data_IF_840688445966
#
_entry.id   IF_840688445966
#
_cell.length_a   1.000
_cell.length_b   1.000
_cell.length_c   1.000
_cell.angle_alpha   90.00
_cell.angle_beta   90.00
_cell.angle_gamma   90.00
#
_symmetry.space_group_name_H-M   'P 1'
#
loop_
_entity.id
_entity.type
_entity.pdbx_description
1 polymer ?
#
# COMPACT_ATOMS: atom_id res chain seq x y z
N UNK A 1 11.76 -7.34 38.42
CA UNK A 1 11.83 -7.19 36.63
C UNK A 1 10.72 -6.93 36.44
N UNK A 2 10.60 -5.93 35.55
CA UNK A 2 9.28 -4.88 35.51
C UNK A 2 8.80 -5.54 33.73
N UNK A 3 7.80 -5.31 33.87
CA UNK A 3 6.98 -5.80 32.66
C UNK A 3 6.70 -4.57 31.49
N UNK A 4 7.14 -4.72 30.24
CA UNK A 4 6.93 -3.47 29.31
C UNK A 4 5.48 -4.23 28.73
N UNK A 5 4.75 -3.08 28.04
CA UNK A 5 3.23 -3.76 27.62
C UNK A 5 3.27 -2.58 26.69
N UNK A 6 2.80 -3.33 24.98
CA UNK A 6 2.50 -3.18 23.91
C UNK A 6 0.80 -2.69 23.86
N UNK A 7 -0.15 -2.05 23.46
CA UNK A 7 0.36 -0.43 23.28
C UNK A 7 0.70 0.04 24.66
N UNK A 8 1.52 1.05 24.70
CA UNK A 8 1.00 2.13 25.52
C UNK A 8 2.13 3.59 25.63
N UNK A 9 1.72 4.73 26.46
CA UNK A 9 2.11 6.03 26.27
C UNK A 9 3.65 5.68 25.53
N UNK A 10 4.53 5.11 26.52
CA UNK A 10 5.86 5.21 25.52
C UNK A 10 6.04 3.96 23.91
N UNK A 11 5.24 3.18 24.23
CA UNK A 11 5.27 2.40 22.86
C UNK A 11 3.93 2.23 22.16
N UNK A 12 3.13 3.62 21.49
CA UNK A 12 1.86 3.87 21.06
C UNK A 12 1.66 2.53 19.77
N UNK A 13 -0.02 2.12 20.14
CA UNK A 13 -0.23 1.58 18.94
C UNK A 13 0.53 1.87 17.57
N UNK A 14 0.14 0.73 16.86
CA UNK A 14 0.02 1.08 15.55
C UNK A 14 -1.24 2.11 14.71
N UNK A 15 -1.43 2.59 13.95
CA UNK A 15 -2.39 3.64 13.35
C UNK A 15 -3.46 2.79 13.11
N UNK A 16 -4.58 3.68 13.41
CA UNK A 16 -5.92 3.01 12.92
C UNK A 16 -5.76 3.10 11.42
N UNK A 17 -6.33 2.43 10.27
CA UNK A 17 -6.36 2.28 8.93
C UNK A 17 -7.53 1.82 8.24
N UNK A 18 -8.19 2.74 7.80
CA UNK A 18 -9.31 2.25 6.73
C UNK A 18 -8.74 2.52 5.34
N UNK A 19 -9.87 1.63 4.14
CA UNK A 19 -9.98 1.47 3.09
C UNK A 19 -11.39 1.23 2.86
N UNK A 20 -12.14 1.93 1.37
CA UNK A 20 -13.07 1.31 0.89
C UNK A 20 -12.99 0.51 -0.18
N UNK A 21 -13.90 -0.70 -0.51
CA UNK A 21 -13.56 -1.32 -1.51
C UNK A 21 -14.29 -1.67 -1.79
N UNK A 22 -15.21 -1.88 -3.30
CA UNK A 22 -16.30 -2.50 -3.74
C UNK A 22 -16.90 -3.59 -2.88
N UNK A 23 -18.24 -3.69 -3.04
CA UNK A 23 -19.21 -4.32 -2.66
C UNK A 23 -18.73 -6.17 -2.70
N UNK A 24 -18.19 -6.44 -4.35
CA UNK A 24 -18.24 -7.37 -4.31
C UNK A 24 -16.39 -7.62 -4.34
N UNK A 25 -15.82 -6.99 -3.78
CA UNK A 25 -14.54 -7.36 -3.39
C UNK A 25 -14.81 -7.80 -1.44
N UNK A 26 -13.37 -9.35 -1.17
CA UNK A 26 -13.87 -9.67 -0.02
C UNK A 26 -12.02 -9.37 0.70
N UNK A 27 -12.55 -9.59 2.24
CA UNK A 27 -11.32 -9.33 2.64
C UNK A 27 -10.16 -10.64 3.02
N UNK A 28 -8.98 -10.70 2.37
CA UNK A 28 -8.42 -11.90 3.01
C UNK A 28 -7.04 -11.87 3.52
N UNK A 29 -6.77 -12.86 3.85
CA UNK A 29 -5.37 -13.15 4.58
C UNK A 29 -4.24 -13.07 3.77
N UNK A 30 -3.09 -12.25 4.08
CA UNK A 30 -2.05 -11.91 3.17
C UNK A 30 -0.94 -12.25 4.44
N UNK A 31 0.11 -13.24 4.55
CA UNK A 31 1.22 -13.47 4.94
C UNK A 31 2.31 -12.03 5.21
N UNK A 32 2.11 -11.52 6.07
CA UNK A 32 3.20 -10.52 6.33
C UNK A 32 2.51 -8.81 6.30
N UNK A 33 1.04 -9.14 5.73
CA UNK A 33 -0.08 -7.54 5.88
C UNK A 33 -0.76 -7.29 7.16
N UNK A 34 -1.41 -6.31 7.43
CA UNK A 34 -2.29 -5.79 8.03
C UNK A 34 -3.47 -6.13 8.08
N UNK A 35 -3.64 -5.72 6.46
CA UNK A 35 -5.56 -6.30 6.24
C UNK A 35 -4.71 -6.37 4.40
N UNK A 36 -5.57 -7.16 3.95
CA UNK A 36 -5.69 -7.11 2.50
C UNK A 36 -7.45 -6.98 1.98
N UNK A 37 -7.70 -7.06 0.59
CA UNK A 37 -8.54 -7.36 -0.05
C UNK A 37 -8.42 -7.89 -1.57
N UNK A 38 -9.48 -8.04 -2.03
CA UNK A 38 -9.17 -8.31 -3.26
C UNK A 38 -10.76 -8.79 -4.27
N UNK A 39 -10.49 -8.82 -5.38
CA UNK A 39 -11.75 -9.12 -6.49
C UNK A 39 -12.27 -10.62 -6.09
N UNK A 40 -13.70 -10.32 -6.96
CA UNK A 40 -14.02 -12.05 -6.97
C UNK A 40 -12.64 -13.00 -8.39
N UNK A 41 -12.94 -14.31 -7.57
CA UNK A 41 -11.62 -14.88 -7.82
C UNK A 41 -12.22 -15.54 -9.48
N UNK A 42 -11.45 -15.41 -10.46
CA UNK A 42 -11.98 -15.69 -11.71
C UNK A 42 -10.48 -17.15 -12.24
N UNK A 43 -10.89 -18.34 -12.11
CA UNK A 43 -10.52 -19.28 -12.29
C UNK A 43 -9.46 -19.62 -13.19
N UNK A 44 -8.33 -19.83 -12.96
CA UNK A 44 -6.76 -19.28 -14.27
C UNK A 44 -6.35 -18.07 -14.39
N UNK A 45 -6.96 -17.01 -13.89
CA UNK A 45 -6.47 -15.58 -13.70
C UNK A 45 -6.16 -15.01 -12.71
N UNK A 46 -4.94 -14.07 -12.37
CA UNK A 46 -4.47 -13.13 -11.77
C UNK A 46 -5.46 -12.88 -10.97
N UNK A 47 -5.61 -12.90 -9.27
CA UNK A 47 -7.02 -12.40 -8.87
C UNK A 47 -6.09 -10.62 -8.41
N UNK A 48 -6.91 -9.33 -8.83
CA UNK A 48 -7.18 -8.16 -8.70
C UNK A 48 -6.73 -8.26 -7.07
N UNK A 49 -5.75 -7.02 -6.64
CA UNK A 49 -6.03 -7.52 -5.21
C UNK A 49 -4.88 -5.81 -4.07
N UNK A 50 -5.41 -5.31 -3.41
CA UNK A 50 -4.64 -4.48 -2.30
C UNK A 50 -4.13 -5.02 -1.33
N UNK A 51 -3.38 -5.12 -0.92
CA UNK A 51 -2.62 -5.08 0.72
C UNK A 51 -1.96 -4.27 1.38
N UNK A 52 -2.17 -4.19 2.83
CA UNK A 52 -1.63 -2.89 3.34
C UNK A 52 -0.77 -3.94 4.37
N UNK A 53 0.60 -2.92 4.57
CA UNK A 53 1.85 -3.10 5.68
C UNK A 53 1.78 -1.78 5.92
N UNK A 54 2.20 -1.82 7.64
CA UNK A 54 2.66 -0.89 8.58
C UNK A 54 4.07 -1.18 8.86
N UNK A 55 5.19 -0.23 8.97
CA UNK A 55 6.55 -0.04 8.96
C UNK A 55 6.84 0.65 9.94
N UNK A 56 7.48 0.83 11.34
CA UNK A 56 7.54 1.42 12.35
C UNK A 56 9.19 2.10 12.07
N UNK A 57 8.73 3.31 12.07
CA UNK A 57 10.82 3.88 11.98
C UNK A 57 11.17 5.14 13.39
N UNK A 58 11.69 6.08 13.29
CA UNK A 58 11.93 6.77 13.86
C UNK A 58 11.45 8.23 13.56
N UNK A 59 11.03 9.14 14.45
CA UNK A 59 10.38 10.14 13.51
C UNK A 59 10.90 11.08 13.17
N UNK A 60 11.94 10.61 12.72
CA UNK A 60 12.77 11.75 11.37
C UNK A 60 11.90 11.30 9.85
N UNK A 61 11.81 9.95 10.10
CA UNK A 61 11.67 9.28 8.91
C UNK A 61 10.33 10.20 7.98
N UNK A 62 10.49 10.17 7.24
CA UNK A 62 9.80 11.04 6.23
C UNK A 62 9.13 10.35 5.18
N UNK A 63 7.99 10.95 4.24
CA UNK A 63 7.00 10.46 3.17
C UNK A 63 7.76 10.42 2.15
N UNK A 64 8.95 11.72 1.71
CA UNK A 64 10.04 11.59 0.65
C UNK A 64 10.82 10.55 1.00
N UNK A 65 11.31 10.32 1.82
CA UNK A 65 12.12 8.90 2.32
C UNK A 65 11.48 8.02 1.46
N UNK A 66 10.37 7.54 2.17
CA UNK A 66 9.53 5.82 1.49
C UNK A 66 9.21 6.05 0.12
N UNK A 67 9.16 7.23 -0.31
CA UNK A 67 8.77 7.33 -1.85
C UNK A 67 9.78 7.43 -2.99
N UNK A 68 10.81 7.93 -2.19
CA UNK A 68 12.15 7.54 -3.06
C UNK A 68 12.59 6.34 -3.09
N UNK A 69 12.18 5.14 -1.37
CA UNK A 69 12.62 3.86 -1.57
C UNK A 69 11.56 3.06 -2.17
N UNK A 70 10.68 3.53 -2.50
CA UNK A 70 9.40 2.69 -3.23
C UNK A 70 9.87 2.84 -4.79
N UNK A 71 10.48 3.92 -5.37
CA UNK A 71 10.41 4.33 -6.62
C UNK A 71 11.77 3.58 -7.15
N UNK A 72 12.69 3.72 -6.35
CA UNK A 72 14.03 2.80 -6.14
C UNK A 72 13.70 1.07 -6.15
N UNK A 73 13.17 0.80 -5.54
CA UNK A 73 12.53 -0.71 -5.72
C UNK A 73 11.67 -1.30 -6.91
N UNK A 74 10.90 -0.06 -7.17
CA UNK A 74 10.16 -0.32 -8.94
C UNK A 74 11.55 -0.38 -9.79
N UNK A 75 12.43 0.64 -10.01
CA UNK A 75 13.46 0.75 -10.96
C UNK A 75 14.64 -0.70 -10.71
N UNK A 76 14.81 -1.19 -9.97
CA UNK A 76 15.32 -2.21 -10.18
C UNK A 76 14.71 -3.41 -10.13
N UNK A 77 13.27 -3.46 -10.99
CA UNK A 77 12.57 -4.90 -11.01
C UNK A 77 12.63 -4.70 -12.76
N UNK A 78 12.58 -6.40 -13.23
CA UNK A 78 12.87 -6.25 -14.72
C UNK A 78 11.88 -5.49 -15.45
N UNK A 79 12.36 -5.43 -16.48
CA UNK A 79 11.33 -4.66 -17.21
C UNK A 79 10.56 -3.45 -16.60
N UNK A 80 11.28 -2.92 -16.03
CA UNK A 80 10.00 -1.99 -15.23
C UNK A 80 10.10 -0.58 -16.05
N UNK A 81 8.82 -0.13 -16.19
CA UNK A 81 8.34 1.47 -16.57
C UNK A 81 7.22 1.97 -15.53
N UNK A 82 7.96 3.07 -15.06
CA UNK A 82 7.12 4.07 -14.13
C UNK A 82 5.75 4.55 -15.02
N UNK A 83 4.71 4.54 -14.74
CA UNK A 83 3.35 4.60 -15.24
C UNK A 83 2.80 6.17 -14.93
N UNK A 84 3.17 6.43 -13.61
CA UNK A 84 3.20 8.30 -13.15
C UNK A 84 3.72 7.95 -11.48
N UNK A 85 3.55 9.42 -11.14
CA UNK A 85 3.29 9.40 -9.58
C UNK A 85 2.47 10.61 -9.28
N UNK A 86 2.02 11.27 -8.17
CA UNK A 86 1.43 12.09 -7.71
C UNK A 86 1.22 12.23 -6.23
N UNK A 87 0.91 12.88 -5.45
CA UNK A 87 0.39 13.36 -4.27
C UNK A 87 -0.60 13.83 -3.80
N UNK A 88 -1.56 13.00 -2.73
CA UNK A 88 -2.85 14.24 -2.54
C UNK A 88 -2.99 14.54 -1.03
N UNK A 89 -3.85 15.07 -0.55
CA UNK A 89 -4.25 14.94 0.91
C UNK A 89 -5.30 14.18 1.25
N UNK A 90 -5.35 13.06 1.92
CA UNK A 90 -6.88 12.31 1.99
C UNK A 90 -7.16 12.26 3.62
N UNK A 91 -7.84 12.36 4.10
CA UNK A 91 -8.30 12.94 5.53
C UNK A 91 -7.44 13.75 6.62
N UNK A 92 -6.63 14.87 5.74
CA UNK A 92 -5.69 15.75 6.37
C UNK A 92 -4.56 15.18 6.16
N UNK A 93 -3.73 14.03 6.08
CA UNK A 93 -2.57 13.23 5.99
C UNK A 93 -2.49 13.51 4.53
N UNK A 94 -1.04 13.49 3.96
CA UNK A 94 -0.67 13.84 2.91
C UNK A 94 0.03 11.83 2.53
N UNK A 95 -0.47 11.93 1.28
CA UNK A 95 -0.32 10.47 0.55
C UNK A 95 0.93 10.33 -0.77
N UNK A 96 1.75 9.63 -0.84
CA UNK A 96 2.43 9.65 -2.29
C UNK A 96 1.87 8.63 -2.76
N UNK A 97 1.69 8.68 -4.14
CA UNK A 97 1.18 7.80 -4.72
C UNK A 97 2.25 7.49 -6.25
N UNK A 98 2.64 6.03 -6.45
CA UNK A 98 3.68 5.75 -7.53
C UNK A 98 3.12 4.49 -8.02
N UNK A 99 2.86 4.29 -9.42
CA UNK A 99 2.59 3.24 -10.20
C UNK A 99 3.69 2.84 -11.19
N UNK A 100 3.98 1.77 -11.29
CA UNK A 100 4.61 0.89 -12.08
C UNK A 100 4.31 -0.55 -12.95
N UNK A 101 4.84 -0.63 -14.10
CA UNK A 101 4.93 -1.77 -14.58
C UNK A 101 5.63 -2.53 -14.57
N UNK A 102 5.73 -4.08 -13.95
CA UNK A 102 7.11 -4.86 -14.60
C UNK A 102 6.85 -5.92 -15.47
N UNK A 103 8.17 -6.79 -15.39
CA UNK A 103 7.83 -8.35 -15.51
C UNK A 103 7.88 -9.37 -14.56
N UNK A 104 6.99 -10.05 -14.29
CA UNK A 104 6.47 -11.35 -13.05
C UNK A 104 7.03 -12.19 -13.59
N UNK A 105 7.57 -13.05 -13.02
CA UNK A 105 7.92 -14.46 -13.63
C UNK A 105 6.82 -15.65 -13.48
N UNK A 106 5.76 -15.41 -12.92
CA UNK A 106 4.54 -16.33 -12.91
C UNK A 106 3.27 -15.50 -13.25
N UNK A 107 2.75 -14.13 -12.86
CA UNK A 107 2.09 -13.73 -13.81
C UNK A 107 2.27 -12.89 -14.89
N UNK A 108 3.35 -12.93 -15.81
CA UNK A 108 3.78 -11.87 -16.84
C UNK A 108 3.65 -10.45 -16.42
N UNK A 109 3.32 -10.02 -17.18
CA UNK A 109 3.29 -8.31 -16.85
C UNK A 109 2.06 -8.16 -15.66
N UNK A 110 3.04 -7.21 -14.54
CA UNK A 110 2.25 -6.93 -13.60
C UNK A 110 2.27 -5.16 -13.47
N UNK A 111 1.21 -4.37 -13.24
CA UNK A 111 1.05 -3.22 -12.47
C UNK A 111 0.97 -2.96 -11.47
N UNK A 112 1.38 -2.69 -10.65
CA UNK A 112 1.66 -1.95 -9.10
C UNK A 112 1.45 -0.72 -9.25
N UNK A 113 0.33 0.09 -7.84
CA UNK A 113 0.30 0.81 -7.65
C UNK A 113 0.62 0.99 -5.98
N UNK A 114 1.77 1.72 -5.51
CA UNK A 114 2.24 1.89 -3.73
C UNK A 114 1.51 3.50 -3.63
N UNK A 115 0.66 3.52 -2.42
CA UNK A 115 0.14 4.36 -1.56
C UNK A 115 0.32 4.76 -0.56
N UNK A 116 0.85 6.20 -0.31
CA UNK A 116 2.37 5.68 1.10
C UNK A 116 1.71 6.86 1.92
N UNK A 117 1.79 6.40 3.23
CA UNK A 117 1.86 7.88 4.09
C UNK A 117 2.63 7.45 5.34
N UNK A 118 2.80 8.66 6.53
CA UNK A 118 3.96 8.42 7.17
C UNK A 118 2.82 8.94 8.40
N UNK A 119 2.52 8.33 9.45
CA UNK A 119 1.69 8.84 10.71
C UNK A 119 2.63 8.68 11.89
N UNK A 120 3.08 10.38 12.09
CA UNK A 120 3.66 10.43 13.64
C UNK A 120 3.07 10.06 14.21
N UNK A 121 3.59 9.80 15.48
CA UNK A 121 3.00 9.64 16.93
C UNK A 121 4.43 9.72 18.00
N UNK A 122 4.03 10.53 18.92
CA UNK A 122 5.26 10.75 19.80
C UNK A 122 7.01 10.91 18.78
N UNK A 123 7.75 9.83 19.12
CA UNK A 123 9.10 9.32 18.86
C UNK A 123 9.20 8.62 17.67
N UNK A 124 8.07 7.96 17.39
CA UNK A 124 7.57 7.19 15.63
C UNK A 124 6.85 7.73 14.52
N UNK A 125 7.69 6.76 13.96
CA UNK A 125 7.04 7.21 12.09
C UNK A 125 6.35 5.81 11.85
N UNK A 126 5.46 5.74 11.88
CA UNK A 126 5.05 4.39 10.79
C UNK A 126 4.84 4.68 9.58
N UNK A 127 5.14 3.77 8.86
CA UNK A 127 5.19 4.58 7.04
C UNK A 127 3.71 2.87 6.93
N UNK A 128 2.53 3.60 6.51
CA UNK A 128 1.38 2.94 5.67
C UNK A 128 1.49 3.16 4.12
N UNK A 129 1.87 1.61 4.01
CA UNK A 129 1.79 1.23 3.16
C UNK A 129 0.91 0.57 2.11
N UNK A 130 -0.40 0.85 1.42
CA UNK A 130 -1.07 0.02 0.71
C UNK A 130 -0.54 0.04 -1.01
N UNK A 131 -0.76 -1.39 -1.29
CA UNK A 131 -0.18 -1.40 -2.23
C UNK A 131 -1.12 -2.18 -3.42
N UNK A 132 -1.72 -1.81 -4.81
CA UNK A 132 -2.87 -2.59 -5.39
C UNK A 132 -2.03 -3.62 -6.62
N UNK A 133 -1.98 -4.23 -6.57
CA UNK A 133 -1.64 -5.41 -7.83
C UNK A 133 -2.48 -6.03 -8.58
N UNK A 134 -2.33 -5.60 -10.44
CA UNK A 134 -3.58 -6.43 -11.47
C UNK A 134 -2.48 -6.96 -12.43
N UNK A 135 -2.44 -7.52 -13.65
CA UNK A 135 -1.57 -7.70 -14.62
C UNK A 135 -1.95 -6.62 -15.20
N UNK A 136 -1.03 -6.85 -16.43
CA UNK A 136 -1.29 -5.20 -17.62
C UNK A 136 -2.36 -5.69 -18.42
N UNK A 137 -2.95 -6.58 -18.95
CA UNK A 137 -4.58 -6.75 -19.65
C UNK A 137 -5.51 -5.95 -18.83
N UNK A 138 -5.42 -6.47 -17.12
CA UNK A 138 -6.48 -6.26 -16.36
C UNK A 138 -6.41 -4.88 -16.09
N UNK A 139 -5.26 -3.96 -16.29
CA UNK A 139 -4.88 -2.54 -16.01
C UNK A 139 -5.42 -1.96 -17.16
N UNK A 140 -5.30 -2.48 -18.60
CA UNK A 140 -5.84 -2.20 -20.12
C UNK A 140 -7.78 -1.94 -19.62
N UNK A 141 -7.84 -2.84 -19.12
CA UNK A 141 -9.61 -3.33 -19.06
C UNK A 141 -9.93 -2.25 -18.15
N UNK A 142 -8.91 -1.54 -17.33
CA UNK A 142 -9.68 -0.28 -16.51
C UNK A 142 -9.60 -0.97 -15.15
N UNK A 143 -9.27 -1.91 -14.57
CA UNK A 143 -9.15 -2.41 -13.29
C UNK A 143 -8.01 -1.96 -12.48
N UNK A 144 -7.21 -1.16 -12.94
CA UNK A 144 -6.51 -0.17 -12.30
C UNK A 144 -7.33 1.00 -11.65
N UNK A 145 -8.18 1.60 -12.38
CA UNK A 145 -8.90 2.74 -11.92
C UNK A 145 -9.34 1.94 -10.70
N UNK A 146 -10.00 0.91 -10.34
CA UNK A 146 -10.55 0.43 -8.92
C UNK A 146 -9.44 0.93 -7.91
N UNK A 147 -8.32 -0.05 -8.31
CA UNK A 147 -7.37 -0.19 -7.06
C UNK A 147 -7.09 1.64 -6.75
N UNK A 148 -6.80 2.51 -7.85
CA UNK A 148 -6.71 3.88 -7.44
C UNK A 148 -8.08 4.37 -6.60
N UNK A 149 -9.06 4.30 -7.02
CA UNK A 149 -10.38 4.59 -6.11
C UNK A 149 -10.19 3.88 -4.71
N UNK A 150 -9.49 2.70 -4.66
CA UNK A 150 -9.68 1.99 -3.14
C UNK A 150 -8.76 2.97 -2.26
N UNK A 151 -7.38 3.34 -2.88
CA UNK A 151 -6.34 3.75 -2.42
C UNK A 151 -6.67 5.22 -2.20
N UNK A 152 -7.53 6.01 -3.12
CA UNK A 152 -7.98 7.40 -2.89
C UNK A 152 -8.87 7.63 -1.55
N UNK A 153 -9.38 6.35 -1.06
CA UNK A 153 -10.23 6.33 -0.08
C UNK A 153 -9.40 6.06 1.36
N UNK A 154 -8.23 6.13 1.41
CA UNK A 154 -7.35 5.54 2.62
C UNK A 154 -7.21 6.77 3.23
N UNK A 155 -7.32 6.41 4.74
CA UNK A 155 -7.41 7.33 6.05
C UNK A 155 -6.04 6.33 6.40
N UNK A 156 -5.34 7.11 7.78
CA UNK A 156 -4.67 6.28 8.66
C UNK A 156 -4.59 7.70 9.67
N UNK A 157 -4.73 7.16 11.36
CA UNK A 157 -4.57 8.09 11.98
C UNK A 157 -3.75 7.65 13.35
N UNK A 158 -3.11 8.00 13.81
CA UNK A 158 -2.40 7.87 15.23
C UNK A 158 -3.13 6.97 15.98
#
# INVERSE_FOLDING_TARGET
>A
MTALTFPSDAFPALPTIAIDVPDDWAAITVPGTIMAAAAPETPGEFRPNVVVSVTRFGADYSLDVAANAVIEKFAGLEQAHEIGRDRVTVGGLEWAHIESTFLDPRAGTLVQAAHLAVVVNGQVADLVQITGSVTGTQAKAGVLDTLRTIQRSATAHA
#
